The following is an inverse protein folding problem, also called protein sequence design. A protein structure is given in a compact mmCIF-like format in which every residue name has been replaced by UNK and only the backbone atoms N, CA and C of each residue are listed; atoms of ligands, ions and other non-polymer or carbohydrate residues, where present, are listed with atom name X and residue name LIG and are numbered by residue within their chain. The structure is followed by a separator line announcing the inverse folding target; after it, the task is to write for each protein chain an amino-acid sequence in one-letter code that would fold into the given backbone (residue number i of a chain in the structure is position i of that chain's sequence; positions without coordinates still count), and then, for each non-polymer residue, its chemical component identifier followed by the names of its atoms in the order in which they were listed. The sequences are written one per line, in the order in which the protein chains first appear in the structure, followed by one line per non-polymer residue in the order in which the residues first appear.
data_IF_126000887303
#
_entry.id   IF_126000887303
#
_cell.length_a   1.000
_cell.length_b   1.000
_cell.length_c   1.000
_cell.angle_alpha   90.00
_cell.angle_beta   90.00
_cell.angle_gamma   90.00
#
_symmetry.space_group_name_H-M   'P 1'
#
loop_
_entity.id
_entity.type
_entity.pdbx_description
1 polymer ?
#
# COMPACT_ATOMS: atom_id res chain seq x y z
N UNK A 1 59.11 -12.76 23.29
CA UNK A 1 59.21 -11.30 23.63
C UNK A 1 58.08 -10.57 22.97
N UNK A 2 56.67 -10.88 23.54
CA UNK A 2 55.04 -10.13 23.06
C UNK A 2 55.70 -8.69 23.26
N UNK A 3 55.47 -8.12 21.98
CA UNK A 3 55.59 -6.39 21.40
C UNK A 3 53.77 -6.09 21.88
N UNK A 4 53.31 -5.64 23.18
CA UNK A 4 52.51 -5.18 23.50
C UNK A 4 52.35 -3.50 22.05
N UNK A 5 50.86 -3.50 21.06
CA UNK A 5 51.22 -2.28 20.37
C UNK A 5 50.63 -0.94 22.00
N UNK A 6 51.46 -0.13 21.41
CA UNK A 6 50.43 1.46 22.22
C UNK A 6 49.39 1.67 21.82
N UNK A 7 48.92 1.48 23.64
CA UNK A 7 47.63 2.10 24.12
C UNK A 7 46.94 2.58 22.69
N UNK A 8 47.88 4.31 21.94
CA UNK A 8 46.68 4.96 21.67
C UNK A 8 46.31 4.61 20.22
N UNK A 9 46.87 3.57 19.38
CA UNK A 9 47.11 2.83 18.15
C UNK A 9 45.79 1.92 18.49
N UNK A 10 45.32 1.58 19.56
CA UNK A 10 44.15 0.42 19.32
C UNK A 10 42.90 1.66 19.90
N UNK A 11 43.25 2.83 20.85
CA UNK A 11 41.98 3.95 20.59
C UNK A 11 41.47 4.75 19.25
N UNK A 12 42.36 4.71 18.60
CA UNK A 12 42.43 5.37 17.39
C UNK A 12 41.59 3.82 15.99
N UNK A 13 41.97 2.56 16.61
CA UNK A 13 40.89 1.94 15.70
C UNK A 13 40.11 1.57 16.46
N UNK A 14 39.69 1.49 17.68
CA UNK A 14 38.33 2.00 18.13
C UNK A 14 37.48 3.01 17.44
N UNK A 15 37.96 3.67 17.47
CA UNK A 15 37.46 5.31 16.98
C UNK A 15 37.13 5.33 15.23
N UNK A 16 37.85 4.27 14.80
CA UNK A 16 37.65 4.17 13.17
C UNK A 16 36.83 2.74 12.90
N UNK A 17 36.32 2.00 14.12
CA UNK A 17 35.41 0.92 13.93
C UNK A 17 33.83 1.44 14.96
N UNK A 18 34.40 2.31 15.49
CA UNK A 18 32.78 2.89 15.26
C UNK A 18 32.00 2.69 14.48
N UNK A 19 30.98 2.08 14.04
CA UNK A 19 29.90 2.42 12.98
C UNK A 19 29.65 3.74 12.58
N UNK A 20 30.25 4.17 11.62
CA UNK A 20 29.27 5.54 11.10
C UNK A 20 28.24 5.09 10.77
N UNK A 21 27.44 5.76 11.26
CA UNK A 21 25.77 5.17 11.42
C UNK A 21 25.62 5.78 10.15
N UNK A 22 25.48 4.35 9.37
CA UNK A 22 24.59 4.02 8.00
C UNK A 22 24.03 5.67 7.65
N UNK A 23 24.73 5.84 6.53
CA UNK A 23 24.77 7.16 6.39
C UNK A 23 22.83 7.00 5.64
N UNK A 24 21.86 7.77 6.11
CA UNK A 24 20.60 7.80 5.85
C UNK A 24 20.05 7.82 5.20
N UNK A 25 20.80 7.87 3.68
CA UNK A 25 20.15 8.58 2.11
C UNK A 25 18.66 8.63 2.48
N UNK A 26 18.70 9.18 1.20
CA UNK A 26 16.67 10.12 0.92
C UNK A 26 16.30 8.35 0.37
N UNK A 27 14.85 7.77 0.74
CA UNK A 27 14.52 6.41 0.09
C UNK A 27 13.24 6.45 0.21
N UNK A 28 12.36 6.26 -0.93
CA UNK A 28 11.39 6.21 -1.42
C UNK A 28 10.26 6.02 0.21
N UNK A 29 9.09 6.83 -0.06
CA UNK A 29 8.43 6.85 0.94
C UNK A 29 7.17 6.06 0.90
N UNK A 30 5.77 5.99 0.92
CA UNK A 30 4.62 5.65 0.43
C UNK A 30 4.27 5.43 -0.72
N UNK A 31 4.63 6.56 -1.26
CA UNK A 31 4.16 7.13 -2.89
C UNK A 31 5.46 7.22 -3.31
N UNK A 32 6.24 6.37 -4.57
CA UNK A 32 7.19 6.75 -4.92
C UNK A 32 7.26 7.79 -6.29
N UNK A 33 6.21 7.93 -6.99
CA UNK A 33 6.06 8.50 -8.19
C UNK A 33 5.30 9.88 -7.36
N UNK A 34 5.95 10.86 -7.93
CA UNK A 34 4.95 12.26 -7.85
C UNK A 34 5.97 13.63 -7.50
N UNK A 35 5.59 14.28 -7.52
CA UNK A 35 5.99 15.74 -6.84
C UNK A 35 5.17 16.51 -5.45
N UNK A 36 5.77 17.36 -5.05
CA UNK A 36 5.33 18.71 -4.26
C UNK A 36 5.59 19.71 -5.39
N UNK A 37 4.81 20.64 -5.07
CA UNK A 37 5.45 22.46 -5.57
C UNK A 37 6.40 23.07 -4.37
N UNK A 38 7.30 23.13 -5.66
CA UNK A 38 8.68 23.64 -4.80
C UNK A 38 8.71 24.70 -3.60
N UNK A 39 8.67 24.97 -2.46
CA UNK A 39 8.51 25.91 -1.52
C UNK A 39 10.60 25.79 -1.13
N UNK A 40 11.38 25.45 -1.43
CA UNK A 40 13.00 25.91 -1.76
C UNK A 40 13.51 26.03 -2.83
N UNK A 41 14.75 26.34 -3.20
CA UNK A 41 15.31 26.62 -4.58
C UNK A 41 15.15 24.98 -5.10
N UNK A 42 14.72 25.08 -6.28
CA UNK A 42 15.06 24.17 -7.16
C UNK A 42 16.15 24.42 -8.19
N UNK A 43 16.94 22.83 -8.08
CA UNK A 43 18.36 22.83 -8.77
C UNK A 43 18.50 22.00 -9.84
N UNK A 44 18.77 22.11 -10.77
CA UNK A 44 19.03 21.36 -11.87
C UNK A 44 20.26 20.54 -11.78
N UNK A 45 20.48 18.91 -11.51
CA UNK A 45 21.64 18.38 -12.52
C UNK A 45 21.61 18.01 -13.61
N UNK A 46 22.93 18.00 -14.53
CA UNK A 46 23.42 17.76 -15.27
C UNK A 46 22.88 16.33 -15.46
N UNK A 47 22.22 15.56 -16.89
CA UNK A 47 22.07 14.46 -17.57
C UNK A 47 22.85 13.36 -17.37
N UNK A 48 22.94 11.78 -17.69
CA UNK A 48 23.56 10.67 -17.00
C UNK A 48 22.61 9.64 -15.67
N UNK A 49 23.43 9.00 -14.91
CA UNK A 49 22.91 7.72 -14.14
C UNK A 49 23.19 7.90 -12.46
N UNK A 50 23.33 9.06 -11.92
CA UNK A 50 24.06 8.92 -10.62
C UNK A 50 22.79 10.18 -9.70
N UNK A 51 21.35 10.85 -10.14
CA UNK A 51 21.41 11.77 -9.95
C UNK A 51 20.26 11.96 -8.67
N UNK A 52 19.61 11.37 -8.59
CA UNK A 52 18.53 10.87 -7.24
C UNK A 52 19.36 11.00 -6.04
N UNK A 53 20.72 10.42 -6.11
CA UNK A 53 21.74 10.89 -5.02
C UNK A 53 22.67 12.31 -4.92
N UNK A 54 22.21 12.68 -5.83
CA UNK A 54 22.97 13.98 -6.34
C UNK A 54 22.03 15.14 -5.48
N UNK A 55 20.73 14.80 -5.60
CA UNK A 55 19.70 15.60 -4.73
C UNK A 55 19.03 15.72 -3.85
N UNK A 56 19.81 14.42 -3.72
CA UNK A 56 19.73 14.21 -2.00
C UNK A 56 20.94 14.34 -1.44
N UNK A 57 22.07 14.80 -1.62
CA UNK A 57 23.03 15.14 -1.31
C UNK A 57 23.15 16.95 -0.76
N UNK A 58 22.15 16.91 -2.13
CA UNK A 58 21.67 18.62 -2.08
C UNK A 58 20.85 19.18 -0.57
N UNK A 59 19.73 18.02 -0.53
CA UNK A 59 19.18 18.32 0.57
C UNK A 59 19.85 17.84 1.71
N UNK A 60 20.52 16.59 2.28
CA UNK A 60 21.08 16.27 2.96
C UNK A 60 22.27 17.87 3.25
N UNK A 61 22.60 19.22 2.66
CA UNK A 61 23.38 19.88 2.66
C UNK A 61 22.21 21.00 3.29
N UNK A 62 20.91 21.21 2.99
CA UNK A 62 20.34 21.85 3.67
C UNK A 62 19.02 21.63 4.60
N UNK A 63 19.64 22.43 5.68
CA UNK A 63 18.94 21.62 7.13
C UNK A 63 17.67 22.23 7.41
N UNK A 64 16.59 22.76 6.74
CA UNK A 64 15.40 22.81 6.00
C UNK A 64 14.90 21.98 5.37
N UNK A 65 15.77 21.24 4.85
CA UNK A 65 15.33 20.21 3.54
C UNK A 65 14.75 18.79 4.10
N UNK A 66 13.38 18.47 4.21
CA UNK A 66 12.74 17.34 4.63
C UNK A 66 12.50 16.59 3.52
N UNK A 67 12.00 16.22 2.35
CA UNK A 67 12.25 15.92 0.98
C UNK A 67 12.40 16.18 0.05
N UNK A 68 12.52 15.52 -1.04
CA UNK A 68 12.86 15.87 -2.37
C UNK A 68 11.58 15.37 -3.56
N UNK A 69 11.39 15.69 -4.77
CA UNK A 69 10.89 15.64 -5.89
C UNK A 69 11.59 15.69 -7.34
N UNK A 70 12.50 14.36 -7.83
CA UNK A 70 13.38 14.46 -8.88
C UNK A 70 12.47 14.44 -9.95
N UNK A 71 12.96 14.60 -11.32
CA UNK A 71 12.60 14.37 -12.57
C UNK A 71 13.46 13.82 -12.83
N UNK A 72 13.88 12.52 -13.99
CA UNK A 72 14.91 11.72 -14.37
C UNK A 72 14.86 12.41 -15.97
N UNK A 73 14.03 13.17 -16.34
CA UNK A 73 13.67 13.59 -17.54
C UNK A 73 14.10 14.95 -17.85
N UNK A 74 14.50 15.98 -17.19
CA UNK A 74 15.00 16.98 -17.23
C UNK A 74 15.96 16.89 -16.02
N UNK A 75 16.35 16.14 -15.09
CA UNK A 75 17.48 16.39 -14.09
C UNK A 75 17.15 17.25 -13.18
N UNK A 76 15.90 17.63 -12.89
CA UNK A 76 15.30 18.76 -11.95
C UNK A 76 15.09 18.04 -10.60
N UNK A 77 16.19 18.65 -9.68
CA UNK A 77 15.53 18.39 -8.42
C UNK A 77 14.68 19.71 -7.45
N UNK A 78 13.84 19.57 -7.02
CA UNK A 78 13.25 20.11 -5.87
C UNK A 78 12.96 19.97 -4.83
N UNK A 79 14.04 20.47 -3.98
CA UNK A 79 13.82 20.81 -2.32
C UNK A 79 12.82 20.97 -2.11
N UNK A 80 12.20 20.23 -0.51
CA UNK A 80 10.88 20.82 0.08
C UNK A 80 11.69 21.32 1.24
N UNK A 81 10.75 22.00 2.10
CA UNK A 81 10.60 21.73 3.71
C UNK A 81 9.78 21.18 4.53
N UNK A 82 9.25 20.06 4.27
CA UNK A 82 7.92 19.28 4.49
C UNK A 82 8.38 17.98 3.66
N UNK A 83 7.31 17.20 4.48
CA UNK A 83 7.38 16.05 3.76
C UNK A 83 5.51 15.83 3.27
N UNK A 84 5.74 14.95 2.14
CA UNK A 84 4.42 15.06 1.57
C UNK A 84 3.17 14.27 2.66
N UNK A 85 2.29 14.19 2.83
CA UNK A 85 1.53 12.99 2.53
C UNK A 85 0.58 12.48 1.57
N UNK A 86 -0.73 12.00 1.48
CA UNK A 86 -1.82 11.38 0.63
C UNK A 86 -2.54 12.75 0.03
N UNK A 87 -2.64 13.25 1.46
CA UNK A 87 -3.38 14.87 1.16
C UNK A 87 -2.49 15.94 0.38
N UNK A 88 -1.42 15.62 0.23
CA UNK A 88 -0.39 17.17 -0.63
C UNK A 88 0.47 16.85 -1.54
N UNK A 89 0.60 15.10 -1.50
CA UNK A 89 1.86 14.62 -3.14
C UNK A 89 1.01 15.25 -4.45
N UNK A 90 1.38 15.75 -5.12
CA UNK A 90 0.51 15.42 -6.74
C UNK A 90 1.23 14.32 -7.46
N UNK A 91 0.57 12.92 -7.50
CA UNK A 91 0.88 12.02 -8.10
C UNK A 91 1.55 12.16 -9.71
N UNK A 92 2.23 11.69 -10.35
CA UNK A 92 3.14 12.00 -11.17
C UNK A 92 4.12 10.68 -11.73
N UNK A 93 4.26 10.11 -12.60
CA UNK A 93 4.88 9.18 -13.11
C UNK A 93 6.41 9.42 -13.45
N UNK A 94 6.42 10.86 -14.03
CA UNK A 94 7.94 11.52 -14.62
C UNK A 94 8.68 12.00 -13.86
N UNK A 95 7.70 12.06 -12.27
CA UNK A 95 9.00 12.57 -11.10
C UNK A 95 9.08 11.20 -9.93
N UNK A 96 9.93 11.48 -9.39
CA UNK A 96 10.38 10.13 -8.61
C UNK A 96 10.85 11.17 -6.55
N UNK A 97 9.90 10.53 -5.86
CA UNK A 97 9.70 11.30 -4.18
C UNK A 97 10.04 11.08 -3.39
N UNK A 98 11.36 11.36 -2.72
CA UNK A 98 11.87 10.75 -1.51
C UNK A 98 11.62 11.16 0.29
N UNK A 99 12.50 10.76 0.85
CA UNK A 99 11.74 11.46 2.16
C UNK A 99 13.30 11.25 3.23
N UNK A 100 13.70 12.35 3.95
CA UNK A 100 14.85 12.36 4.56
C UNK A 100 14.41 12.07 5.97
N UNK A 101 15.55 11.47 6.41
CA UNK A 101 15.65 10.69 8.08
C UNK A 101 14.90 11.72 9.00
N UNK A 102 14.05 11.10 9.98
CA UNK A 102 13.69 12.30 11.00
C UNK A 102 12.97 13.36 11.06
N UNK A 103 12.21 13.71 9.99
CA UNK A 103 11.63 14.78 9.47
C UNK A 103 9.96 14.76 9.04
N UNK A 104 9.53 13.57 9.07
CA UNK A 104 8.17 13.44 8.61
C UNK A 104 7.00 13.98 10.30
N UNK A 105 6.15 14.49 10.03
CA UNK A 105 4.72 14.84 10.42
C UNK A 105 3.94 13.96 10.69
N UNK A 106 3.00 14.27 11.37
CA UNK A 106 1.19 13.30 11.31
C UNK A 106 0.93 13.24 10.05
N UNK A 107 0.31 12.14 9.69
CA UNK A 107 -0.16 11.99 8.26
C UNK A 107 0.92 11.87 7.07
N UNK A 108 2.35 12.88 7.67
CA UNK A 108 3.35 12.94 6.41
C UNK A 108 3.72 11.15 6.51
N UNK A 109 4.34 11.14 4.74
CA UNK A 109 5.35 9.91 4.35
C UNK A 109 6.34 9.60 5.37
N UNK A 110 6.85 8.39 5.50
CA UNK A 110 7.54 7.88 6.37
C UNK A 110 8.64 6.47 5.81
N UNK A 111 9.67 6.20 6.58
CA UNK A 111 10.23 4.80 6.23
C UNK A 111 10.76 4.05 6.85
N UNK A 112 10.81 4.83 8.40
CA UNK A 112 10.82 3.58 9.81
C UNK A 112 10.05 4.58 10.74
N UNK A 113 9.94 4.03 12.38
CA UNK A 113 9.53 4.54 13.28
C UNK A 113 10.05 5.96 13.42
N UNK A 114 11.60 6.07 13.38
CA UNK A 114 12.28 7.18 14.53
C UNK A 114 11.85 8.17 12.78
N UNK A 115 11.32 8.09 12.08
CA UNK A 115 11.01 9.32 10.99
C UNK A 115 10.16 10.16 11.30
N UNK A 116 9.40 9.61 12.57
CA UNK A 116 8.38 10.35 12.88
C UNK A 116 8.43 11.40 14.43
N UNK A 117 8.09 12.75 14.32
CA UNK A 117 8.19 13.80 14.80
C UNK A 117 7.25 13.68 16.17
N UNK A 118 5.70 13.37 15.78
CA UNK A 118 5.05 13.68 17.11
C UNK A 118 4.68 12.28 17.59
N UNK A 119 4.84 12.44 18.97
CA UNK A 119 4.94 11.92 19.82
C UNK A 119 3.67 10.76 19.92
N UNK A 120 3.86 9.61 19.73
CA UNK A 120 2.93 8.36 19.97
C UNK A 120 2.55 8.01 18.48
N UNK A 121 2.92 8.72 18.00
CA UNK A 121 3.00 8.18 16.10
C UNK A 121 4.30 7.29 16.17
N UNK A 122 3.82 6.37 14.65
CA UNK A 122 4.91 5.20 14.26
C UNK A 122 4.49 5.28 12.76
N UNK A 123 5.61 4.48 11.90
CA UNK A 123 5.78 4.34 10.56
C UNK A 123 4.77 3.33 10.18
N UNK A 124 3.54 3.69 10.12
CA UNK A 124 2.43 2.05 10.04
C UNK A 124 2.03 2.73 8.60
N UNK A 125 1.93 1.24 7.67
CA UNK A 125 1.65 1.99 6.12
C UNK A 125 2.43 2.61 5.05
N UNK A 126 3.94 3.19 5.96
CA UNK A 126 4.74 3.67 5.58
C UNK A 126 4.24 5.40 5.72
N UNK A 127 3.29 5.75 6.87
CA UNK A 127 2.45 6.80 6.92
C UNK A 127 2.98 6.94 8.68
N UNK A 128 3.50 8.49 8.94
CA UNK A 128 3.72 8.44 10.55
C UNK A 128 2.12 9.30 10.86
N UNK A 129 1.57 7.95 12.10
CA UNK A 129 0.56 7.48 12.36
C UNK A 129 0.70 6.98 13.88
N UNK A 130 -0.37 7.41 14.65
CA UNK A 130 -1.32 6.35 15.73
C UNK A 130 -2.14 5.46 15.29
N UNK A 131 -2.75 5.43 14.34
CA UNK A 131 -3.65 4.02 13.71
C UNK A 131 -2.93 2.71 14.05
N UNK A 132 -3.93 2.30 14.53
CA UNK A 132 -3.24 0.73 15.29
C UNK A 132 -3.21 -0.27 13.82
N UNK A 133 -3.88 -0.09 12.42
CA UNK A 133 -4.37 -0.82 11.45
C UNK A 133 -4.68 0.68 10.16
N UNK A 134 -4.08 0.24 8.96
CA UNK A 134 -4.06 1.25 7.82
C UNK A 134 -4.53 0.00 6.77
N UNK A 135 -5.88 0.44 6.60
CA UNK A 135 -6.01 0.07 5.47
C UNK A 135 -6.43 0.97 4.35
N UNK A 136 -7.18 0.54 2.87
CA UNK A 136 -7.57 1.23 1.70
C UNK A 136 -8.23 2.31 2.23
N UNK A 137 -9.46 2.30 3.14
CA UNK A 137 -10.22 3.13 3.68
C UNK A 137 -9.58 4.13 4.42
N UNK A 138 -8.96 4.15 5.59
CA UNK A 138 -7.73 4.71 6.33
C UNK A 138 -7.12 5.54 5.30
N UNK A 139 -6.63 4.97 3.99
CA UNK A 139 -5.69 5.74 3.17
C UNK A 139 -6.39 6.80 2.53
N UNK A 140 -7.79 6.53 1.94
CA UNK A 140 -8.60 7.14 1.10
C UNK A 140 -9.50 8.25 2.28
N UNK A 141 -10.01 7.73 3.28
CA UNK A 141 -10.72 8.95 4.01
C UNK A 141 -9.68 9.64 4.90
N UNK A 142 -8.71 9.07 5.99
CA UNK A 142 -8.22 9.47 6.88
C UNK A 142 -6.72 10.26 6.50
N UNK A 143 -6.12 9.25 5.41
CA UNK A 143 -4.81 10.47 5.25
C UNK A 143 -5.15 10.93 3.85
N UNK A 144 -6.47 11.29 3.23
CA UNK A 144 -7.13 11.86 2.16
C UNK A 144 -6.58 12.09 1.27
N UNK A 145 -6.08 10.41 0.58
CA UNK A 145 -5.98 10.26 -0.33
C UNK A 145 -7.00 10.47 -1.71
N UNK A 146 -8.01 10.54 -1.31
CA UNK A 146 -9.10 10.51 -2.46
C UNK A 146 -8.77 10.18 -3.72
N UNK A 147 -9.37 10.25 -4.58
CA UNK A 147 -9.08 10.22 -6.30
C UNK A 147 -8.01 10.65 -6.76
N UNK A 148 -6.85 11.16 -5.94
CA UNK A 148 -5.75 11.60 -6.63
C UNK A 148 -4.69 10.72 -7.18
N UNK A 149 -5.02 9.35 -6.31
CA UNK A 149 -3.91 8.33 -7.32
C UNK A 149 -4.45 7.62 -7.95
N UNK A 150 -5.73 8.50 -9.09
CA UNK A 150 -6.34 7.94 -10.06
C UNK A 150 -7.17 6.46 -9.98
N UNK A 151 -8.12 6.89 -11.03
CA UNK A 151 -9.59 5.39 -10.77
C UNK A 151 -9.15 4.31 -10.69
N UNK A 152 -7.62 3.78 -10.60
CA UNK A 152 -7.42 2.40 -11.10
C UNK A 152 -6.91 1.75 -9.55
N UNK A 153 -6.48 0.32 -9.24
CA UNK A 153 -6.27 -0.36 -8.43
C UNK A 153 -5.31 0.01 -8.27
N UNK A 154 -4.26 0.92 -7.62
CA UNK A 154 -3.24 1.28 -6.87
C UNK A 154 -2.41 0.19 -5.59
N UNK A 155 -1.35 -0.11 -5.83
CA UNK A 155 -0.43 -0.81 -4.85
C UNK A 155 -0.47 0.47 -3.75
N UNK A 156 -0.75 0.41 -2.41
CA UNK A 156 -0.46 1.28 -1.29
C UNK A 156 0.06 0.33 -0.23
N UNK A 157 0.84 1.00 0.65
CA UNK A 157 1.85 0.27 2.19
C UNK A 157 -0.02 0.54 3.07
N UNK A 158 -0.31 -0.77 3.14
CA UNK A 158 -0.59 -0.55 4.78
C UNK A 158 -0.21 -1.27 5.87
N UNK A 159 -1.01 -1.36 6.89
CA UNK A 159 -0.17 -1.92 8.02
C UNK A 159 -1.58 -2.99 8.89
N UNK A 160 -1.29 -4.01 8.99
CA UNK A 160 -2.34 -5.10 9.57
C UNK A 160 -1.52 -5.86 10.57
N UNK A 161 -2.13 -5.97 11.80
CA UNK A 161 -1.38 -7.09 12.99
C UNK A 161 0.00 -6.86 12.87
N UNK A 162 0.34 -5.93 13.34
CA UNK A 162 1.81 -5.34 13.44
C UNK A 162 2.81 -5.88 12.13
N UNK A 163 1.94 -5.53 11.34
CA UNK A 163 2.95 -6.51 10.08
C UNK A 163 2.79 -5.21 8.92
N UNK A 164 3.44 -4.96 8.27
CA UNK A 164 3.30 -4.34 7.05
C UNK A 164 2.99 -4.63 5.78
N UNK A 165 2.18 -4.15 5.07
CA UNK A 165 1.37 -5.22 4.45
C UNK A 165 1.70 -4.52 2.73
N UNK A 166 1.62 -4.96 1.49
CA UNK A 166 0.59 -3.89 0.11
C UNK A 166 -1.08 -4.18 0.24
N UNK A 167 -1.42 -3.43 -0.17
CA UNK A 167 -2.87 -3.89 -0.70
C UNK A 167 -2.99 -2.62 -1.49
N UNK A 168 -3.93 -3.57 -2.39
CA UNK A 168 -4.75 -2.80 -3.89
C UNK A 168 -5.44 -2.56 -3.73
N UNK A 169 -5.36 -1.17 -3.62
CA UNK A 169 -6.44 -0.15 -3.12
C UNK A 169 -7.33 0.63 -4.29
N UNK A 170 -8.66 0.22 -4.39
CA UNK A 170 -9.22 1.17 -5.29
C UNK A 170 -9.87 2.66 -4.29
N UNK A 171 -9.51 3.59 -5.45
CA UNK A 171 -9.57 5.02 -5.06
C UNK A 171 -10.24 5.74 -5.73
N UNK A 172 -11.02 5.00 -6.99
CA UNK A 172 -11.54 5.53 -7.78
C UNK A 172 -13.23 5.99 -7.23
N UNK A 173 -14.05 6.95 -8.09
CA UNK A 173 -15.07 6.80 -7.88
C UNK A 173 -16.06 5.69 -7.83
N UNK A 174 -16.93 5.25 -7.23
CA UNK A 174 -17.84 4.49 -6.48
C UNK A 174 -17.53 3.09 -5.63
N UNK A 175 -16.99 2.66 -5.54
CA UNK A 175 -15.71 1.89 -5.21
C UNK A 175 -14.39 2.03 -3.95
N UNK A 176 -14.68 3.44 -3.31
CA UNK A 176 -13.72 4.38 -2.56
C UNK A 176 -13.19 3.91 -1.62
N UNK A 177 -11.80 3.74 -1.08
CA UNK A 177 -11.01 2.74 0.38
C UNK A 177 -11.39 1.60 0.28
N UNK A 178 -12.32 0.85 -1.45
CA UNK A 178 -12.32 -0.38 -1.22
C UNK A 178 -10.78 -1.09 -0.88
N UNK A 179 -10.57 -2.59 -0.04
CA UNK A 179 -8.90 -3.12 -0.87
C UNK A 179 -9.28 -4.44 -1.24
N UNK A 180 -9.13 -4.52 -2.17
CA UNK A 180 -8.95 -5.86 -3.16
C UNK A 180 -8.36 -6.75 -2.62
N UNK A 181 -9.20 -7.64 -2.42
CA UNK A 181 -8.17 -9.01 -1.86
C UNK A 181 -8.04 -10.29 -2.73
N UNK A 182 -8.90 -10.10 -3.88
CA UNK A 182 -8.77 -11.62 -4.78
C UNK A 182 -9.23 -10.64 -6.32
N UNK A 183 -8.22 -11.46 -7.56
CA UNK A 183 -9.14 -11.11 -8.57
C UNK A 183 -8.81 -12.43 -9.28
N UNK A 184 -9.53 -13.04 -9.41
CA UNK A 184 -9.16 -14.14 -10.47
C UNK A 184 -9.60 -13.67 -11.86
N UNK A 185 -8.71 -14.12 -13.13
CA UNK A 185 -9.33 -14.26 -14.49
C UNK A 185 -9.44 -15.69 -15.17
N UNK A 186 -10.27 -15.69 -16.04
CA UNK A 186 -10.36 -16.78 -16.60
C UNK A 186 -11.91 -17.79 -16.32
N UNK A 187 -12.36 -17.06 -15.13
CA UNK A 187 -13.67 -18.09 -14.64
C UNK A 187 -12.50 -19.15 -13.86
N UNK A 188 -11.63 -19.20 -13.19
CA UNK A 188 -11.06 -19.90 -12.12
C UNK A 188 -12.01 -20.95 -11.25
N UNK A 189 -12.39 -21.92 -10.92
CA UNK A 189 -13.06 -22.49 -10.10
C UNK A 189 -12.49 -22.06 -8.80
N UNK A 190 -12.69 -22.06 -7.61
CA UNK A 190 -11.98 -22.25 -5.99
C UNK A 190 -12.75 -23.20 -5.16
N UNK A 191 -12.01 -24.55 -5.57
CA UNK A 191 -11.66 -25.00 -4.02
C UNK A 191 -10.76 -25.07 -2.96
N UNK A 192 -10.23 -25.66 -1.98
CA UNK A 192 -9.52 -25.68 -1.55
C UNK A 192 -7.96 -25.67 -2.04
N UNK A 193 -8.05 -26.85 -2.62
CA UNK A 193 -6.65 -27.21 -3.36
C UNK A 193 -6.25 -25.55 -4.94
N UNK A 194 -7.06 -25.36 -5.53
CA UNK A 194 -6.81 -24.28 -6.13
C UNK A 194 -6.78 -22.95 -5.81
N UNK A 195 -7.23 -22.36 -4.40
CA UNK A 195 -6.82 -21.69 -3.42
C UNK A 195 -5.36 -21.73 -3.10
N UNK A 196 -4.61 -22.78 -3.15
CA UNK A 196 -3.54 -22.89 -2.39
C UNK A 196 -2.93 -22.42 -3.68
N UNK A 197 -3.06 -22.86 -4.90
CA UNK A 197 -2.63 -22.76 -6.22
C UNK A 197 -2.38 -21.50 -6.79
N UNK A 198 -3.59 -21.00 -6.16
CA UNK A 198 -3.58 -19.30 -6.31
C UNK A 198 -2.55 -18.36 -5.17
N UNK A 199 -2.51 -18.91 -4.31
CA UNK A 199 -1.75 -18.26 -3.27
C UNK A 199 -0.15 -18.18 -3.84
N UNK A 200 0.29 -19.54 -4.34
CA UNK A 200 1.11 -19.67 -5.21
C UNK A 200 1.76 -18.96 -6.05
N UNK A 201 0.52 -18.62 -7.23
CA UNK A 201 0.88 -18.01 -8.39
C UNK A 201 1.22 -16.28 -8.20
N UNK A 202 0.59 -15.50 -6.62
CA UNK A 202 0.77 -14.15 -6.39
C UNK A 202 2.13 -13.75 -6.37
N UNK A 203 2.24 -12.49 -7.17
CA UNK A 203 3.25 -12.02 -7.57
C UNK A 203 3.90 -11.26 -6.16
N UNK A 204 5.23 -10.83 -6.07
CA UNK A 204 5.76 -10.43 -5.28
C UNK A 204 5.35 -9.16 -4.48
N UNK A 205 4.53 -8.51 -5.20
CA UNK A 205 3.51 -6.80 -5.23
C UNK A 205 2.61 -7.28 -4.00
N UNK A 206 2.19 -8.88 -4.34
CA UNK A 206 0.78 -9.23 -3.00
C UNK A 206 1.80 -10.09 -2.62
N UNK A 207 1.91 -9.88 -1.55
CA UNK A 207 2.89 -10.75 -0.90
C UNK A 207 1.73 -12.11 0.51
N UNK A 208 0.57 -11.70 0.28
CA UNK A 208 -0.46 -12.25 1.28
C UNK A 208 -1.70 -13.11 0.32
N UNK A 209 -2.08 -14.52 1.10
CA UNK A 209 -2.93 -15.16 0.74
C UNK A 209 -4.40 -14.60 0.96
N UNK A 210 -5.58 -14.55 0.33
CA UNK A 210 -6.69 -13.93 0.21
C UNK A 210 -7.36 -14.28 1.45
N UNK A 211 -7.23 -15.61 2.03
CA UNK A 211 -7.56 -15.92 3.41
C UNK A 211 -6.74 -14.93 4.77
N UNK A 212 -5.45 -14.67 4.10
CA UNK A 212 -4.60 -14.09 5.41
C UNK A 212 -5.37 -12.53 5.59
N UNK A 213 -5.59 -12.20 4.32
CA UNK A 213 -5.84 -10.63 3.84
C UNK A 213 -7.17 -9.98 4.61
N UNK A 214 -7.89 -10.94 3.84
CA UNK A 214 -9.81 -10.87 4.33
C UNK A 214 -9.99 -10.88 5.32
N UNK A 215 -9.24 -11.97 5.77
CA UNK A 215 -9.73 -12.27 7.95
C UNK A 215 -8.69 -10.83 8.80
N UNK A 216 -7.07 -10.63 8.32
CA UNK A 216 -6.55 -9.70 8.94
C UNK A 216 -7.52 -8.08 8.82
N UNK A 217 -7.68 -7.73 7.87
CA UNK A 217 -8.79 -6.47 7.07
C UNK A 217 -9.98 -7.04 8.61
N UNK A 218 -11.14 -7.74 7.84
CA UNK A 218 -12.41 -8.19 9.34
C UNK A 218 -11.93 -7.60 10.91
N UNK A 219 -10.71 -8.14 11.05
CA UNK A 219 -10.03 -7.49 12.74
C UNK A 219 -9.61 -6.39 12.68
N UNK A 220 -9.11 -5.84 11.75
CA UNK A 220 -8.38 -4.29 11.93
C UNK A 220 -9.25 -3.23 12.23
N UNK A 221 -10.84 -3.13 12.61
CA UNK A 221 -11.89 -2.31 12.24
C UNK A 221 -13.05 -3.12 13.54
N UNK A 222 -13.80 -1.65 13.80
CA UNK A 222 -14.35 -1.79 15.08
C UNK A 222 -15.79 -1.96 14.57
N UNK A 223 -16.50 -1.59 13.54
CA UNK A 223 -18.14 -1.47 13.41
C UNK A 223 -18.77 -2.99 13.21
N UNK A 224 -19.87 -3.39 13.68
CA UNK A 224 -20.15 -4.76 13.93
C UNK A 224 -20.51 -5.49 12.38
N UNK A 225 -20.20 -4.76 11.45
CA UNK A 225 -20.36 -5.69 9.98
C UNK A 225 -19.01 -5.13 9.42
N UNK A 226 -18.22 -5.76 8.66
CA UNK A 226 -17.97 -5.01 6.89
C UNK A 226 -18.38 -5.58 5.81
N UNK A 227 -17.92 -4.51 4.72
CA UNK A 227 -18.77 -4.47 3.11
C UNK A 227 -17.95 -5.09 2.65
N UNK A 228 -18.56 -6.30 1.85
CA UNK A 228 -17.68 -6.88 0.73
C UNK A 228 -18.31 -7.05 -0.36
N UNK A 229 -17.68 -6.76 -1.35
CA UNK A 229 -18.19 -6.08 -3.07
C UNK A 229 -17.62 -7.03 -4.03
N UNK A 230 -18.75 -7.60 -4.55
CA UNK A 230 -18.36 -8.69 -5.66
C UNK A 230 -18.55 -8.03 -7.34
N UNK A 231 -17.51 -8.19 -7.68
CA UNK A 231 -16.98 -7.03 -9.25
C UNK A 231 -17.26 -8.50 -10.09
N UNK A 232 -18.47 -8.94 -11.27
CA UNK A 232 -18.46 -9.84 -11.86
C UNK A 232 -17.83 -9.27 -13.73
N UNK A 233 -16.78 -9.38 -14.34
CA UNK A 233 -16.23 -8.62 -15.29
C UNK A 233 -16.29 -9.89 -16.38
N UNK A 234 -17.39 -8.38 -17.66
CA UNK A 234 -17.41 -10.08 -18.93
C UNK A 234 -16.52 -9.61 -20.16
N UNK A 235 -16.63 -10.73 -20.58
CA UNK A 235 -15.36 -10.16 -22.14
C UNK A 235 -15.43 -8.72 -22.72
N UNK A 236 -16.87 -7.85 -22.56
CA UNK A 236 -17.04 -6.78 -23.20
C UNK A 236 -16.55 -5.64 -22.35
N UNK A 237 -15.72 -5.79 -21.34
CA UNK A 237 -15.28 -5.00 -20.20
C UNK A 237 -16.28 -4.46 -19.79
N UNK A 238 -17.55 -4.55 -19.29
CA UNK A 238 -18.63 -4.24 -18.80
C UNK A 238 -18.30 -5.38 -17.35
N UNK A 239 -18.87 -4.19 -16.17
CA UNK A 239 -18.95 -4.80 -15.44
C UNK A 239 -20.66 -5.15 -15.32
N UNK A 240 -20.93 -6.55 -14.62
CA UNK A 240 -22.70 -6.57 -14.72
C UNK A 240 -22.65 -5.88 -12.85
N UNK A 241 -24.26 -5.70 -12.59
CA UNK A 241 -24.55 -5.59 -11.19
C UNK A 241 -23.69 -5.81 -10.12
N UNK A 242 -23.18 -4.34 -9.36
CA UNK A 242 -22.40 -4.96 -8.31
C UNK A 242 -22.46 -5.56 -7.20
N UNK A 243 -22.26 -6.59 -6.85
CA UNK A 243 -23.46 -6.86 -5.46
C UNK A 243 -22.60 -6.88 -4.20
N UNK A 244 -23.10 -6.02 -3.58
CA UNK A 244 -23.08 -5.68 -2.13
C UNK A 244 -23.48 -6.54 -1.04
N UNK A 245 -22.62 -6.57 -0.53
CA UNK A 245 -22.93 -7.99 1.33
C UNK A 245 -22.60 -6.52 1.86
N UNK A 246 -23.49 -6.52 3.21
CA UNK A 246 -23.19 -6.33 4.85
C UNK A 246 -22.67 -7.74 5.36
N UNK A 247 -21.63 -8.28 5.93
CA UNK A 247 -21.53 -9.08 6.83
C UNK A 247 -21.16 -8.98 8.06
N UNK A 248 -21.82 -9.54 9.14
CA UNK A 248 -21.30 -9.46 10.65
C UNK A 248 -20.13 -9.92 10.63
N UNK A 249 -18.85 -8.96 11.64
CA UNK A 249 -17.48 -9.36 11.96
C UNK A 249 -17.64 -10.38 12.45
N UNK A 250 -18.01 -10.98 13.41
CA UNK A 250 -18.28 -12.79 13.47
C UNK A 250 -17.94 -13.63 12.50
N UNK A 251 -18.36 -13.19 11.01
CA UNK A 251 -18.52 -13.58 9.67
C UNK A 251 -17.47 -14.16 9.30
N UNK A 252 -16.40 -15.31 8.73
CA UNK A 252 -15.31 -14.98 8.10
C UNK A 252 -15.50 -14.66 6.54
N UNK A 253 -14.62 -14.17 6.04
CA UNK A 253 -14.96 -13.60 4.63
C UNK A 253 -15.34 -14.62 3.71
N UNK A 254 -14.37 -15.96 3.52
CA UNK A 254 -14.94 -17.10 3.02
C UNK A 254 -15.60 -17.97 4.07
N UNK A 255 -16.85 -18.60 3.71
CA UNK A 255 -17.63 -19.72 4.62
C UNK A 255 -17.18 -20.94 3.22
N UNK A 256 -18.03 -22.05 3.98
CA UNK A 256 -18.22 -23.44 3.46
C UNK A 256 -19.41 -23.61 3.86
N UNK A 257 -20.20 -22.70 4.79
CA UNK A 257 -21.75 -22.73 4.62
C UNK A 257 -22.23 -21.43 3.97
N UNK A 258 -23.29 -21.75 3.21
CA UNK A 258 -24.39 -21.08 2.66
C UNK A 258 -24.71 -19.65 3.36
N UNK A 259 -24.96 -18.26 2.90
CA UNK A 259 -25.36 -17.39 3.98
C UNK A 259 -26.81 -17.22 3.75
N UNK A 260 -27.44 -17.36 4.93
CA UNK A 260 -28.69 -17.32 4.74
C UNK A 260 -29.22 -15.36 4.43
N UNK A 261 -30.17 -15.42 3.77
CA UNK A 261 -30.23 -13.97 3.34
C UNK A 261 -29.80 -13.07 2.15
N UNK A 262 -28.69 -13.95 1.84
CA UNK A 262 -27.72 -13.27 0.55
C UNK A 262 -28.70 -14.48 -0.66
N UNK A 263 -29.54 -13.47 -1.18
CA UNK A 263 -30.65 -14.25 -1.85
C UNK A 263 -29.73 -14.48 -3.34
N UNK A 264 -30.38 -15.73 -3.55
CA UNK A 264 -29.77 -16.42 -4.86
C UNK A 264 -30.00 -15.46 -6.02
N UNK A 265 -29.09 -14.94 -6.61
CA UNK A 265 -28.78 -14.05 -8.09
C UNK A 265 -29.88 -15.16 -8.89
N UNK A 266 -30.90 -15.07 -9.08
CA UNK A 266 -31.50 -15.78 -10.30
C UNK A 266 -31.62 -14.51 -11.10
N UNK A 267 -30.45 -14.12 -12.08
CA UNK A 267 -30.83 -13.52 -13.54
C UNK A 267 -31.62 -14.45 -14.52
N UNK A 268 -32.30 -14.12 -14.79
CA UNK A 268 -33.95 -14.82 -15.48
C UNK A 268 -32.83 -14.90 -17.07
N UNK A 269 -31.57 -14.40 -16.88
CA UNK A 269 -31.34 -14.95 -18.72
C UNK A 269 -30.22 -16.27 -18.19
N UNK A 270 -30.33 -17.07 -19.31
CA UNK A 270 -30.21 -18.49 -19.67
C UNK A 270 -28.43 -18.47 -19.45
N UNK A 271 -27.74 -17.51 -18.98
CA UNK A 271 -26.22 -17.34 -18.81
C UNK A 271 -25.36 -17.20 -17.45
N UNK A 272 -26.11 -17.38 -16.28
CA UNK A 272 -25.97 -17.41 -15.10
C UNK A 272 -26.79 -18.17 -13.99
N UNK A 273 -26.12 -19.17 -14.10
CA UNK A 273 -26.45 -20.01 -13.16
C UNK A 273 -25.24 -20.34 -12.07
N UNK A 274 -25.69 -19.48 -10.83
CA UNK A 274 -24.87 -19.19 -9.07
C UNK A 274 -25.00 -20.29 -8.50
N UNK A 275 -23.83 -21.36 -8.07
CA UNK A 275 -23.67 -21.84 -7.04
C UNK A 275 -22.31 -22.24 -6.62
N UNK A 276 -21.52 -21.96 -5.18
CA UNK A 276 -21.03 -22.63 -5.20
C UNK A 276 -20.35 -23.58 -3.56
N UNK A 277 -19.46 -23.66 -3.02
CA UNK A 277 -18.82 -24.77 -2.19
C UNK A 277 -17.34 -24.49 -2.30
N UNK A 278 -16.83 -23.43 -2.05
CA UNK A 278 -16.74 -22.83 -0.86
C UNK A 278 -17.70 -21.69 -1.80
N UNK A 279 -18.84 -20.92 -0.54
CA UNK A 279 -20.01 -20.75 -0.90
C UNK A 279 -19.54 -18.97 -1.44
N UNK A 280 -19.31 -18.82 -2.41
CA UNK A 280 -18.85 -17.39 -3.21
C UNK A 280 -19.45 -17.40 -4.68
N UNK A 281 -20.34 -18.10 -5.40
CA UNK A 281 -20.67 -17.87 -6.45
C UNK A 281 -20.59 -19.06 -7.52
N UNK A 282 -21.31 -19.89 -8.44
CA UNK A 282 -20.59 -20.90 -9.34
C UNK A 282 -19.90 -19.36 -10.52
N UNK A 283 -18.91 -19.73 -10.94
CA UNK A 283 -18.73 -19.87 -12.59
C UNK A 283 -18.88 -21.38 -12.98
N UNK A 284 -19.62 -21.25 -13.85
CA UNK A 284 -19.78 -22.81 -14.80
C UNK A 284 -18.00 -22.78 -15.32
N UNK A 285 -17.97 -23.63 -15.79
CA UNK A 285 -16.23 -23.90 -16.53
C UNK A 285 -16.80 -23.66 -18.20
N UNK A 286 -17.36 -22.26 -18.29
CA UNK A 286 -16.12 -22.18 -19.62
C UNK A 286 -16.04 -20.20 -19.63
N UNK A 287 -15.55 -19.96 -20.28
CA UNK A 287 -15.43 -18.69 -20.74
C UNK A 287 -15.42 -17.49 -19.91
N UNK A 288 -13.99 -16.96 -19.31
CA UNK A 288 -14.04 -15.34 -19.57
C UNK A 288 -14.43 -14.57 -18.09
N UNK A 289 -15.33 -15.26 -17.09
CA UNK A 289 -14.96 -14.19 -16.13
C UNK A 289 -13.96 -13.71 -14.69
N UNK A 290 -14.15 -12.51 -15.27
CA UNK A 290 -12.98 -12.03 -13.74
C UNK A 290 -14.21 -11.65 -12.65
N UNK A 291 -13.23 -11.91 -11.37
CA UNK A 291 -14.11 -11.95 -9.98
C UNK A 291 -13.33 -10.95 -9.24
N UNK A 292 -13.59 -9.84 -8.64
CA UNK A 292 -12.42 -8.66 -7.75
C UNK A 292 -13.24 -9.33 -6.29
N UNK A 293 -12.73 -9.43 -5.37
CA UNK A 293 -13.53 -9.52 -4.20
C UNK A 293 -12.94 -8.35 -3.47
N UNK A 294 -13.92 -7.17 -2.74
CA UNK A 294 -13.19 -5.85 -1.93
C UNK A 294 -13.82 -5.99 -0.85
N UNK A 295 -12.95 -5.74 0.23
CA UNK A 295 -13.30 -5.79 1.66
C UNK A 295 -13.38 -4.27 2.18
N UNK A 296 -14.01 -3.20 2.81
CA UNK A 296 -13.80 -2.48 3.16
C UNK A 296 -14.68 -2.28 5.30
N UNK A 297 -13.45 -1.65 5.59
CA UNK A 297 -13.58 -1.95 7.08
C UNK A 297 -12.89 -0.19 7.55
N UNK A 298 -13.23 0.57 8.56
CA UNK A 298 -12.68 1.33 9.00
C UNK A 298 -11.49 0.83 10.13
N UNK A 299 -10.43 1.45 10.61
CA UNK A 299 -9.63 1.34 11.46
C UNK A 299 -9.87 1.85 12.72
N UNK A 300 -9.22 2.30 14.07
CA UNK A 300 -8.71 2.94 14.95
C UNK A 300 -7.25 3.45 14.90
#
# INVERSE_FOLDING_TARGET
MTVHPPLPLLLLLLLLLLPLPPVQGCQKGAWATGYLTADLPSVSVKPGDSFSCACCALCHQNPTCASLSFSPATGECRLHSTVAGYDTLTPDNSWKYFVMPGRSQHHQFCRQDSDCLVKGDFCRGRVCTNQTAVTCRVIYQTFGAADRFGNYISPMFGWLNNTGVLLACRMGSKDEGYTRIFRSYGGKAFDRETMFQYNSELTEDVQHSMLYLADHLRHAGTEDTYQLKVHPELYSGYFYAVIDFQVPRAEPVLSDVPRPGVGSLQTSSNFLRFRWTMTMPYVPAASYLSVELYVDVPAR
#
